data_IF_700418589297
#
_entry.id   IF_700418589297
#
_cell.length_a   1.000
_cell.length_b   1.000
_cell.length_c   1.000
_cell.angle_alpha   90.00
_cell.angle_beta   90.00
_cell.angle_gamma   90.00
#
_symmetry.space_group_name_H-M   'P 1'
#
loop_
_entity.id
_entity.type
_entity.pdbx_description
1 polymer ?
#
# COMPACT_ATOMS: atom_id res chain seq x y z
N UNK A 1 4.59 -26.93 16.88
CA UNK A 1 3.38 -27.49 16.44
C UNK A 1 3.45 -26.15 15.97
N UNK A 2 3.64 -25.25 14.71
CA UNK A 2 3.56 -23.92 14.40
C UNK A 2 2.42 -23.76 13.52
N UNK A 3 1.37 -23.08 13.99
CA UNK A 3 0.08 -22.78 13.00
C UNK A 3 0.71 -21.71 11.77
N UNK A 4 1.24 -21.97 11.10
CA UNK A 4 1.32 -21.66 9.65
C UNK A 4 0.29 -20.84 9.27
N UNK A 5 0.64 -19.45 9.61
CA UNK A 5 -0.84 -18.32 9.48
C UNK A 5 -1.68 -18.53 7.81
N UNK A 6 -2.54 -18.81 7.96
CA UNK A 6 -3.35 -19.04 6.53
C UNK A 6 -2.86 -17.39 6.00
N UNK A 7 -3.14 -17.28 4.81
CA UNK A 7 -2.77 -15.73 4.39
C UNK A 7 -4.17 -15.29 4.98
N UNK A 8 -4.87 -15.12 5.12
CA UNK A 8 -6.25 -14.51 6.17
C UNK A 8 -6.26 -14.05 7.67
N UNK A 9 -5.09 -14.83 7.88
CA UNK A 9 -4.88 -14.63 9.32
C UNK A 9 -3.62 -13.57 9.34
N UNK A 10 -2.93 -13.41 8.75
CA UNK A 10 -1.76 -11.88 8.49
C UNK A 10 -2.47 -10.66 8.91
N UNK A 11 -3.48 -10.78 7.67
CA UNK A 11 -4.47 -9.17 7.74
C UNK A 11 -5.24 -9.27 9.24
N UNK A 12 -5.71 -10.41 9.70
CA UNK A 12 -6.10 -10.55 11.28
C UNK A 12 -4.62 -9.63 11.94
N UNK A 13 -4.23 -9.77 11.64
CA UNK A 13 -2.97 -9.53 12.91
C UNK A 13 -2.73 -7.65 13.08
N UNK A 14 -3.30 -7.05 11.82
CA UNK A 14 -3.44 -5.57 11.82
C UNK A 14 -4.47 -5.40 13.30
N UNK A 15 -5.78 -5.92 13.10
CA UNK A 15 -6.81 -5.65 13.94
C UNK A 15 -6.64 -6.20 15.42
N UNK A 16 -5.65 -6.95 15.34
CA UNK A 16 -4.98 -7.66 16.73
C UNK A 16 -4.16 -6.57 17.23
N UNK A 17 -3.32 -6.40 16.17
CA UNK A 17 -2.09 -5.01 16.74
C UNK A 17 -2.78 -3.76 17.07
N UNK A 18 -3.68 -3.28 16.27
CA UNK A 18 -4.75 -2.06 17.07
C UNK A 18 -5.55 -2.24 18.24
N UNK A 19 -6.09 -3.59 18.51
CA UNK A 19 -6.23 -3.94 20.40
C UNK A 19 -5.56 -3.99 21.62
N UNK A 20 -3.92 -4.64 20.44
CA UNK A 20 -3.44 -4.89 21.68
C UNK A 20 -2.65 -3.99 22.68
N UNK A 21 -3.02 -4.40 23.94
CA UNK A 21 -2.08 -3.66 24.95
C UNK A 21 -0.55 -4.23 25.79
N UNK A 22 -0.23 -5.36 24.36
CA UNK A 22 1.39 -5.99 24.75
C UNK A 22 2.45 -4.89 23.88
N UNK A 23 2.10 -3.97 23.34
CA UNK A 23 2.66 -2.96 22.73
C UNK A 23 2.44 -1.87 22.89
N UNK A 24 3.49 -0.78 23.44
CA UNK A 24 3.43 0.28 23.81
C UNK A 24 2.82 1.31 22.20
N UNK A 25 1.96 2.30 22.43
CA UNK A 25 1.72 3.11 20.75
C UNK A 25 2.68 3.62 20.50
N UNK A 26 3.87 3.52 20.91
CA UNK A 26 4.83 4.61 20.01
C UNK A 26 5.86 3.10 19.44
N UNK A 27 5.47 1.82 19.53
CA UNK A 27 6.49 0.90 18.60
C UNK A 27 5.16 -0.06 18.17
N UNK A 28 3.91 0.41 18.22
CA UNK A 28 3.32 -0.22 16.95
C UNK A 28 2.98 0.22 16.09
N UNK A 29 3.64 1.58 15.04
CA UNK A 29 3.71 1.46 13.78
C UNK A 29 5.31 0.74 13.28
N UNK A 30 6.12 0.52 14.14
CA UNK A 30 7.01 -0.12 13.53
C UNK A 30 6.47 -1.64 13.41
N UNK A 31 5.72 -2.28 14.44
CA UNK A 31 5.13 -3.65 14.35
C UNK A 31 4.39 -3.85 13.04
N UNK A 32 3.55 -2.32 12.98
CA UNK A 32 2.55 -2.29 11.04
C UNK A 32 3.84 -2.46 10.19
N UNK A 33 4.80 -1.87 10.51
CA UNK A 33 6.36 -2.30 8.83
C UNK A 33 6.06 -2.96 8.86
N UNK A 34 6.56 -3.78 10.06
CA UNK A 34 7.32 -5.56 9.94
C UNK A 34 6.00 -5.67 9.24
N UNK A 35 4.67 -6.21 9.73
CA UNK A 35 3.84 -6.60 9.55
C UNK A 35 2.86 -6.67 8.10
N UNK A 36 3.26 -5.48 7.88
CA UNK A 36 3.37 -5.26 6.00
C UNK A 36 4.40 -5.73 5.38
N UNK A 37 5.65 -5.56 5.29
CA UNK A 37 6.72 -6.33 4.60
C UNK A 37 6.49 -7.89 4.72
N UNK A 38 5.91 -8.07 6.07
CA UNK A 38 5.74 -9.59 5.98
C UNK A 38 4.40 -10.27 5.19
N UNK A 39 3.13 -9.00 5.56
CA UNK A 39 2.29 -9.89 4.11
C UNK A 39 2.81 -9.45 3.26
N UNK A 40 3.39 -8.84 2.11
CA UNK A 40 3.73 -8.14 0.60
C UNK A 40 4.50 -9.55 1.00
N UNK A 41 5.62 -10.17 1.33
CA UNK A 41 6.36 -11.62 0.93
C UNK A 41 5.34 -12.58 1.03
N UNK A 42 4.15 -13.15 1.99
CA UNK A 42 3.81 -14.24 2.35
C UNK A 42 2.44 -14.71 1.41
N UNK A 43 1.31 -13.27 1.57
CA UNK A 43 0.06 -13.87 1.35
C UNK A 43 0.15 -13.95 -0.19
N UNK A 44 -1.05 -14.56 -0.52
CA UNK A 44 -1.20 -15.24 -2.30
C UNK A 44 -1.78 -13.63 -2.97
N UNK A 45 -1.82 -13.84 -4.27
CA UNK A 45 -2.01 -12.40 -4.93
C UNK A 45 -3.43 -12.33 -4.65
N UNK A 46 -4.86 -12.86 -5.32
CA UNK A 46 -5.97 -12.76 -4.10
C UNK A 46 -6.26 -11.95 -3.37
N UNK A 47 -5.23 -11.71 -2.10
CA UNK A 47 -5.61 -11.69 -0.76
C UNK A 47 -4.80 -10.04 -0.98
N UNK A 48 -4.48 -9.56 -1.74
CA UNK A 48 -3.58 -8.33 -2.08
C UNK A 48 -4.39 -7.26 -1.89
N UNK A 49 -6.06 -7.15 -2.11
CA UNK A 49 -7.12 -6.37 -2.10
C UNK A 49 -7.44 -6.22 -0.45
N UNK A 50 -7.03 -7.32 0.26
CA UNK A 50 -7.78 -7.41 1.41
C UNK A 50 -6.59 -6.80 2.41
N UNK A 51 -5.19 -7.11 2.13
CA UNK A 51 -4.28 -6.52 2.66
C UNK A 51 -3.80 -4.50 2.34
N UNK A 52 -4.90 -4.06 1.53
CA UNK A 52 -4.71 -2.53 1.17
C UNK A 52 -5.78 -2.55 2.36
N UNK A 53 -6.94 -3.16 2.04
CA UNK A 53 -7.80 -2.50 3.23
C UNK A 53 -8.19 -2.49 4.34
N UNK A 54 -6.77 -3.55 4.74
CA UNK A 54 -6.44 -3.64 6.36
C UNK A 54 -5.38 -2.01 6.36
N UNK A 55 -4.28 -1.92 5.59
CA UNK A 55 -3.53 -1.03 5.42
C UNK A 55 -4.21 0.74 5.52
N UNK A 56 -5.83 0.85 5.30
CA UNK A 56 -6.38 1.74 5.21
C UNK A 56 -6.80 1.84 6.48
N UNK A 57 -7.84 0.83 6.97
CA UNK A 57 -8.68 0.97 7.46
C UNK A 57 -8.18 0.76 8.95
N UNK A 58 -6.64 0.61 9.63
CA UNK A 58 -6.15 1.09 10.71
C UNK A 58 -4.92 2.11 10.18
N UNK A 59 -5.35 2.80 9.62
CA UNK A 59 -4.23 4.26 8.88
C UNK A 59 -3.15 4.05 9.19
N UNK A 60 -2.29 2.65 8.37
CA UNK A 60 -1.01 2.49 9.06
C UNK A 60 0.00 3.05 7.82
N UNK A 61 -0.35 2.92 6.72
CA UNK A 61 0.47 3.92 5.89
C UNK A 61 0.89 5.37 6.72
N UNK A 62 0.06 6.11 7.22
CA UNK A 62 0.23 7.28 8.25
C UNK A 62 0.76 7.04 9.48
N UNK A 63 0.50 5.81 10.32
CA UNK A 63 1.28 5.62 11.47
C UNK A 63 2.70 5.36 10.97
N UNK A 64 3.25 4.64 9.92
CA UNK A 64 4.85 4.66 9.41
C UNK A 64 5.40 5.53 9.22
N UNK A 65 4.65 6.47 8.26
CA UNK A 65 5.30 7.76 7.96
C UNK A 65 5.60 8.79 9.12
N UNK A 66 4.84 8.53 10.20
CA UNK A 66 4.97 9.65 11.34
C UNK A 66 6.08 9.06 12.51
N UNK A 67 6.83 7.89 11.82
CA UNK A 67 7.90 7.59 12.84
C UNK A 67 9.03 7.17 12.36
N UNK A 68 8.76 6.56 10.91
CA UNK A 68 10.22 6.41 10.02
C UNK A 68 10.82 7.42 9.02
N UNK A 69 11.69 7.22 8.75
CA UNK A 69 12.25 8.21 7.45
C UNK A 69 11.44 7.97 6.48
N UNK A 70 11.25 8.71 5.31
CA UNK A 70 10.70 8.80 4.05
C UNK A 70 11.03 7.59 3.09
N UNK A 71 12.99 7.49 3.26
CA UNK A 71 12.95 6.45 2.72
C UNK A 71 12.64 5.00 3.17
N UNK A 72 12.70 5.33 4.54
CA UNK A 72 12.19 3.67 4.96
C UNK A 72 10.86 3.19 5.16
N UNK A 73 9.84 4.42 5.33
CA UNK A 73 8.30 4.50 5.22
C UNK A 73 8.66 3.74 3.40
N UNK A 74 9.11 4.50 2.24
CA UNK A 74 9.06 4.32 1.56
C UNK A 74 9.56 2.32 0.89
N UNK A 75 9.93 1.92 1.81
CA UNK A 75 10.88 0.48 1.25
C UNK A 75 9.89 -0.07 1.92
N UNK A 76 8.89 0.09 2.76
CA UNK A 76 8.05 -0.90 3.46
C UNK A 76 7.01 -0.38 2.15
N UNK A 77 6.63 0.25 2.27
CA UNK A 77 5.00 0.32 1.36
C UNK A 77 5.73 0.07 -0.24
N UNK A 78 6.17 -0.03 -0.85
CA UNK A 78 6.65 -0.29 -2.12
C UNK A 78 6.18 -1.81 -2.94
N UNK A 79 6.73 -2.57 -1.75
CA UNK A 79 6.27 -3.69 -2.05
C UNK A 79 4.70 -3.99 -2.30
N UNK A 80 3.88 -3.40 -1.38
CA UNK A 80 2.82 -3.36 -1.41
C UNK A 80 1.44 -2.29 -2.60
N UNK A 81 2.43 -1.38 -2.97
CA UNK A 81 2.27 -0.94 -4.58
C UNK A 81 2.74 -2.11 -5.77
N UNK A 82 4.05 -2.10 -5.89
CA UNK A 82 4.27 -3.40 -6.76
C UNK A 82 3.25 -4.62 -6.99
N UNK A 83 3.01 -4.75 -6.25
CA UNK A 83 1.80 -6.19 -6.06
C UNK A 83 0.72 -5.38 -6.24
N UNK A 84 0.10 -4.36 -6.00
CA UNK A 84 -1.18 -4.12 -6.47
C UNK A 84 -0.98 -3.80 -7.65
N UNK A 85 -0.24 -2.69 -8.57
CA UNK A 85 -0.19 -2.87 -10.19
C UNK A 85 -0.07 -4.38 -10.69
N UNK A 86 0.49 -5.00 -10.24
CA UNK A 86 1.00 -6.67 -10.95
C UNK A 86 -0.18 -7.36 -11.08
N UNK A 87 -1.19 -7.21 -10.20
CA UNK A 87 -2.85 -7.92 -10.66
C UNK A 87 -3.93 -7.01 -11.07
N UNK A 88 -3.37 -5.55 -11.38
CA UNK A 88 -4.87 -5.09 -11.83
C UNK A 88 -4.93 -5.27 -13.71
N UNK A 89 -6.17 -5.60 -14.22
CA UNK A 89 -6.16 -5.49 -15.17
C UNK A 89 -5.55 -3.57 -15.82
N UNK A 90 -4.97 -4.14 -16.76
CA UNK A 90 -4.35 -3.19 -17.71
C UNK A 90 -5.19 -2.31 -18.24
N UNK A 91 -6.42 -1.93 -17.68
CA UNK A 91 -7.54 -0.72 -18.29
C UNK A 91 -6.96 0.57 -17.47
N UNK A 92 -7.57 1.70 -17.94
CA UNK A 92 -7.43 2.86 -17.28
C UNK A 92 -8.40 3.18 -15.96
N UNK A 93 -9.65 2.45 -15.69
CA UNK A 93 -10.16 3.36 -14.59
C UNK A 93 -9.52 2.17 -13.22
N UNK A 94 -9.34 0.86 -13.34
CA UNK A 94 -8.27 0.24 -12.31
C UNK A 94 -7.22 0.24 -12.08
N UNK A 95 -6.33 1.03 -12.89
CA UNK A 95 -5.21 1.83 -12.69
C UNK A 95 -5.12 2.77 -12.12
N UNK A 96 -6.14 3.53 -12.86
CA UNK A 96 -6.09 5.28 -11.92
C UNK A 96 -6.79 5.12 -10.09
N UNK A 97 -7.79 4.14 -9.92
CA UNK A 97 -8.59 3.51 -8.82
C UNK A 97 -7.23 3.46 -7.98
N UNK A 98 -6.32 2.53 -8.26
CA UNK A 98 -4.97 1.84 -7.20
C UNK A 98 -4.42 3.02 -6.88
N UNK A 99 -3.83 3.93 -8.35
CA UNK A 99 -3.41 5.30 -7.95
C UNK A 99 -3.94 6.30 -6.90
N UNK A 100 -4.91 6.83 -6.90
CA UNK A 100 -5.78 7.75 -6.37
C UNK A 100 -5.87 7.02 -4.36
N UNK A 101 -6.74 5.56 -4.64
CA UNK A 101 -5.97 4.90 -3.42
C UNK A 101 -5.16 5.08 -2.67
N UNK A 102 -3.96 4.61 -3.01
CA UNK A 102 -2.55 4.91 -2.39
C UNK A 102 -2.56 6.67 -1.83
N UNK A 103 -2.91 7.54 -2.67
CA UNK A 103 -2.85 9.18 -2.51
C UNK A 103 -3.70 9.34 -1.31
N UNK A 104 -4.92 8.92 -1.45
CA UNK A 104 -6.32 8.69 -0.19
C UNK A 104 -5.67 8.14 0.96
N UNK A 105 -5.01 7.03 0.96
CA UNK A 105 -4.68 6.56 2.11
C UNK A 105 -3.13 6.96 2.38
N UNK A 106 -2.48 7.87 2.02
CA UNK A 106 -1.20 8.23 2.54
C UNK A 106 0.08 7.76 2.15
N UNK A 107 -0.37 6.44 1.39
CA UNK A 107 0.70 5.51 0.69
C UNK A 107 1.38 6.22 -0.13
N UNK A 108 1.48 7.27 -0.89
CA UNK A 108 2.03 7.73 -1.56
C UNK A 108 1.34 9.54 -1.50
N UNK A 109 2.57 9.97 -1.54
CA UNK A 109 1.71 11.97 -1.85
C UNK A 109 1.35 11.78 -3.48
N UNK A 110 1.52 11.25 -4.25
CA UNK A 110 0.82 11.78 -5.71
C UNK A 110 1.37 10.99 -6.67
N UNK A 111 0.32 11.00 -8.45
CA UNK A 111 0.64 10.18 -8.88
C UNK A 111 2.32 9.58 -9.19
N UNK A 112 2.90 10.59 -9.56
CA UNK A 112 4.45 11.06 -9.35
C UNK A 112 5.03 9.62 -8.71
N UNK A 113 4.87 9.69 -7.74
CA UNK A 113 5.28 9.19 -6.49
C UNK A 113 4.93 7.56 -6.21
N UNK A 114 3.61 7.56 -6.53
CA UNK A 114 3.18 6.46 -7.02
C UNK A 114 3.86 5.00 -8.14
N UNK A 115 4.18 5.72 -9.15
CA UNK A 115 4.88 5.12 -10.14
C UNK A 115 6.35 4.88 -10.00
N UNK A 116 6.78 6.04 -9.32
CA UNK A 116 8.36 5.87 -8.07
C UNK A 116 8.10 4.53 -7.95
N UNK A 117 7.56 4.24 -6.47
CA UNK A 117 7.32 3.14 -5.87
C UNK A 117 7.30 1.89 -6.64
N UNK A 118 6.06 1.86 -8.06
CA UNK A 118 5.85 0.78 -8.49
C UNK A 118 7.02 0.37 -9.22
N UNK A 119 8.33 1.00 -9.92
CA UNK A 119 9.52 1.16 -10.64
C UNK A 119 10.07 0.30 -9.60
N UNK A 120 10.61 1.09 -8.06
CA UNK A 120 11.19 0.41 -7.10
C UNK A 120 10.80 -1.05 -6.33
N UNK A 121 9.35 -1.24 -6.37
CA UNK A 121 9.10 -2.45 -6.61
C UNK A 121 9.80 -3.51 -7.68
N UNK A 122 10.18 -2.64 -8.79
CA UNK A 122 10.55 -3.93 -9.75
C UNK A 122 9.50 -4.42 -10.54
N UNK A 123 8.14 -3.55 -11.04
CA UNK A 123 8.14 -3.71 -12.02
C UNK A 123 8.46 -3.16 -13.29
N UNK A 124 8.66 -3.96 -14.65
CA UNK A 124 9.26 -3.55 -15.74
C UNK A 124 8.80 -1.68 -16.16
N UNK A 125 10.09 -1.20 -16.97
CA UNK A 125 10.11 0.08 -17.95
C UNK A 125 8.56 0.05 -18.95
N UNK A 126 8.69 -1.09 -20.04
CA UNK A 126 7.49 -1.12 -20.71
C UNK A 126 6.05 -1.00 -19.60
N UNK A 127 5.55 -1.78 -18.67
CA UNK A 127 4.79 -1.79 -18.08
C UNK A 127 4.59 -0.63 -17.27
N UNK A 128 5.43 0.48 -16.53
CA UNK A 128 5.26 1.76 -16.62
C UNK A 128 4.98 2.69 -17.64
N UNK A 129 5.33 2.41 -18.59
CA UNK A 129 4.98 3.20 -19.50
C UNK A 129 4.05 3.20 -20.60
N UNK A 130 3.27 1.67 -20.52
CA UNK A 130 1.68 1.38 -20.52
C UNK A 130 0.87 2.02 -19.52
N UNK A 131 1.51 1.84 -18.28
CA UNK A 131 0.37 2.37 -17.16
C UNK A 131 0.24 4.23 -17.06
N UNK A 132 1.38 4.89 -17.30
CA UNK A 132 1.35 6.21 -17.35
C UNK A 132 0.53 6.62 -18.87
N UNK A 133 0.79 5.89 -20.09
CA UNK A 133 -0.02 6.33 -21.54
C UNK A 133 -1.42 5.87 -20.89
N UNK A 134 -2.27 5.06 -20.28
CA UNK A 134 -3.66 4.64 -19.73
C UNK A 134 -4.12 5.16 -19.00
N UNK A 135 -3.15 5.90 -18.11
CA UNK A 135 -3.58 6.66 -17.18
C UNK A 135 -3.08 8.07 -17.15
N UNK A 136 -3.05 8.72 -18.60
CA UNK A 136 -2.43 9.96 -18.93
C UNK A 136 -3.38 10.82 -18.87
N UNK A 137 -4.22 11.10 -17.78
CA UNK A 137 -5.04 12.33 -18.00
C UNK A 137 -4.34 13.27 -16.97
N UNK A 138 -4.11 14.46 -17.07
CA UNK A 138 -3.67 15.64 -16.48
C UNK A 138 -4.74 16.03 -15.46
N UNK A 139 -4.75 15.37 -14.63
CA UNK A 139 -5.09 15.95 -13.27
C UNK A 139 -6.51 16.57 -13.20
N UNK A 140 -7.04 16.74 -14.20
CA UNK A 140 -7.61 17.84 -14.40
C UNK A 140 -9.26 18.37 -14.05
N UNK A 141 -9.54 17.92 -13.26
CA UNK A 141 -11.39 17.96 -13.08
C UNK A 141 -11.62 16.96 -11.82
N UNK A 142 -11.14 16.85 -10.33
CA UNK A 142 -11.14 16.55 -9.47
C UNK A 142 -11.49 16.97 -8.42
N UNK A 143 -13.27 17.51 -8.18
CA UNK A 143 -13.65 18.30 -6.84
C UNK A 143 -13.56 18.29 -5.63
N UNK A 144 -12.73 16.57 -5.00
CA UNK A 144 -12.93 16.07 -3.56
C UNK A 144 -11.37 16.89 -3.35
N UNK A 145 -10.62 17.49 -3.50
CA UNK A 145 -8.89 18.05 -3.40
C UNK A 145 -9.78 19.16 -3.08
N UNK A 146 -10.79 19.90 -2.86
CA UNK A 146 -11.46 21.25 -3.04
C UNK A 146 -12.95 21.15 -1.37
N UNK A 147 -12.69 19.75 -0.97
CA UNK A 147 -13.31 19.71 0.61
C UNK A 147 -11.89 19.08 1.28
N UNK A 148 -10.79 19.76 1.86
CA UNK A 148 -10.34 19.46 3.13
C UNK A 148 -10.46 20.87 3.73
#
# INVERSE_FOLDING_TARGET
>A
MEARSTDGGLTELFQKLAVSDKFADEAKPYCYADLITEAVRRIGDAEVPKLLNAVEKYNVARKVRAVMSEEEGNKVLCGLVGRAFSRLPKEPAPLLDVILYCERVGITREYAYTIALALDAGLSYDLMDDICDLTHEPYRNRPYLQAA
#
